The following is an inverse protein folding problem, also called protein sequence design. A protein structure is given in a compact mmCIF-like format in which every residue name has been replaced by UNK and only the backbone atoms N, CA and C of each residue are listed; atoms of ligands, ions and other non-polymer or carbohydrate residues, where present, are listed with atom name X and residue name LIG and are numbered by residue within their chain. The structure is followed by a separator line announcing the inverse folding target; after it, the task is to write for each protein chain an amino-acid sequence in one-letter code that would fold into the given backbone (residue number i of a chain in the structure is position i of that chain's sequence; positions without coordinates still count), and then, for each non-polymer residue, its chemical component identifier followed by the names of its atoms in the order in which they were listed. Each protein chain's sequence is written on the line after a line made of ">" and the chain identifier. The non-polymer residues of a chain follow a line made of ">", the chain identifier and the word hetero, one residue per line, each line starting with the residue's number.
data_IF_668858990725
#
_entry.id   IF_668858990725
#
_cell.length_a   1.000
_cell.length_b   1.000
_cell.length_c   1.000
_cell.angle_alpha   90.00
_cell.angle_beta   90.00
_cell.angle_gamma   90.00
#
_symmetry.space_group_name_H-M   'P 1'
#
loop_
_entity.id
_entity.type
_entity.pdbx_description
1 polymer ?
#
# COMPACT_ATOMS: atom_id res chain seq x y z
N UNK A 1 30.01 -17.18 -3.85
CA UNK A 1 30.30 -17.07 -5.15
C UNK A 1 29.90 -17.42 -6.37
N UNK A 2 28.79 -16.75 -6.28
CA UNK A 2 28.39 -16.91 -7.91
C UNK A 2 28.79 -16.56 -8.89
N UNK A 3 29.35 -17.09 -9.44
CA UNK A 3 29.92 -16.47 -10.93
C UNK A 3 28.89 -16.21 -11.93
N UNK A 4 28.49 -14.77 -11.88
CA UNK A 4 27.02 -14.46 -12.98
C UNK A 4 28.17 -14.14 -14.26
N UNK A 5 28.59 -15.44 -15.38
CA UNK A 5 28.80 -15.82 -16.65
C UNK A 5 27.59 -14.71 -17.07
N UNK A 6 28.32 -13.92 -17.91
CA UNK A 6 27.38 -12.83 -18.80
C UNK A 6 26.89 -14.13 -19.82
N UNK A 7 25.41 -14.53 -19.32
CA UNK A 7 25.21 -15.28 -20.50
C UNK A 7 25.17 -14.62 -22.20
N UNK A 8 25.51 -15.10 -22.89
CA UNK A 8 25.76 -15.15 -24.67
C UNK A 8 24.34 -14.09 -24.23
N UNK A 9 23.54 -13.22 -24.69
CA UNK A 9 22.27 -12.85 -24.27
C UNK A 9 21.87 -12.82 -25.85
N UNK A 10 20.83 -14.30 -25.33
CA UNK A 10 19.56 -14.34 -26.62
C UNK A 10 18.86 -13.31 -25.66
N UNK A 11 18.43 -12.10 -26.39
CA UNK A 11 18.02 -10.84 -25.85
C UNK A 11 16.42 -11.88 -24.92
N UNK A 12 16.52 -11.41 -24.02
CA UNK A 12 15.60 -11.92 -22.63
C UNK A 12 14.01 -11.35 -23.01
N UNK A 13 13.28 -12.32 -23.73
CA UNK A 13 12.29 -11.41 -24.12
C UNK A 13 10.92 -11.43 -22.94
N UNK A 14 11.32 -9.77 -22.38
CA UNK A 14 10.33 -9.61 -21.21
C UNK A 14 9.05 -9.99 -21.63
N UNK A 15 8.55 -10.00 -22.49
CA UNK A 15 7.25 -10.15 -22.67
C UNK A 15 6.76 -11.29 -22.30
N UNK A 16 7.27 -12.95 -22.94
CA UNK A 16 7.34 -14.03 -22.46
C UNK A 16 7.67 -14.17 -20.98
N UNK A 17 7.96 -13.61 -20.18
CA UNK A 17 8.55 -13.66 -18.32
C UNK A 17 7.47 -13.67 -17.89
N UNK A 18 6.06 -12.99 -18.04
CA UNK A 18 5.15 -13.07 -17.04
C UNK A 18 4.20 -14.44 -16.90
N UNK A 19 4.14 -15.16 -17.99
CA UNK A 19 3.16 -16.84 -18.19
C UNK A 19 4.67 -17.46 -17.94
N UNK A 20 5.76 -17.63 -17.90
CA UNK A 20 7.00 -18.03 -17.80
C UNK A 20 6.92 -18.19 -16.33
N UNK A 21 6.99 -17.18 -14.96
CA UNK A 21 7.02 -17.24 -13.91
C UNK A 21 5.70 -17.25 -13.18
N UNK A 22 4.82 -17.29 -13.74
CA UNK A 22 3.63 -17.63 -12.96
C UNK A 22 3.31 -18.93 -12.33
N UNK A 23 3.15 -19.89 -13.03
CA UNK A 23 3.09 -21.70 -12.45
C UNK A 23 3.89 -21.95 -11.55
N UNK A 24 5.29 -21.10 -11.41
CA UNK A 24 6.13 -20.97 -10.07
C UNK A 24 5.57 -20.61 -8.71
N UNK A 25 4.48 -19.74 -8.69
CA UNK A 25 4.05 -19.03 -7.96
C UNK A 25 3.24 -19.38 -7.26
N UNK A 26 2.93 -19.34 -5.78
CA UNK A 26 1.45 -19.51 -5.31
C UNK A 26 0.25 -19.50 -5.74
N UNK A 27 -0.94 -20.51 -5.58
CA UNK A 27 -2.01 -19.87 -5.96
C UNK A 27 -2.35 -18.85 -5.75
N UNK A 28 -2.93 -18.48 -6.69
CA UNK A 28 -3.73 -16.86 -6.56
C UNK A 28 -2.62 -15.62 -6.58
N UNK A 29 -1.30 -16.00 -7.23
CA UNK A 29 -0.47 -15.16 -7.60
C UNK A 29 0.01 -15.12 -9.05
N UNK A 30 -0.21 -14.16 -9.74
CA UNK A 30 0.31 -13.88 -10.81
C UNK A 30 1.18 -12.80 -10.98
N UNK A 31 2.52 -12.92 -12.17
CA UNK A 31 3.13 -12.46 -12.67
C UNK A 31 2.19 -11.69 -13.57
N UNK A 32 1.72 -10.18 -13.50
CA UNK A 32 1.05 -9.26 -14.80
C UNK A 32 2.44 -8.65 -15.77
N UNK A 33 3.61 -8.22 -14.95
CA UNK A 33 3.78 -7.43 -16.09
C UNK A 33 5.54 -7.50 -15.34
N UNK A 34 6.49 -7.66 -16.46
CA UNK A 34 8.00 -7.58 -16.04
C UNK A 34 8.54 -6.06 -16.74
N UNK A 35 8.91 -5.09 -16.18
CA UNK A 35 9.97 -4.18 -16.46
C UNK A 35 11.86 -4.48 -16.63
N UNK A 36 12.64 -3.97 -17.52
CA UNK A 36 13.86 -3.92 -17.38
C UNK A 36 14.46 -2.77 -16.15
N UNK A 37 14.68 -2.02 -15.50
CA UNK A 37 15.77 -1.73 -14.20
C UNK A 37 17.04 -0.98 -14.42
N UNK A 38 17.61 -0.15 -14.69
CA UNK A 38 19.51 0.24 -14.92
C UNK A 38 19.79 -0.41 -13.29
N UNK A 39 20.79 -0.77 -13.44
CA UNK A 39 21.62 -1.33 -12.17
C UNK A 39 22.17 -0.30 -11.18
N UNK A 40 22.15 0.76 -11.84
CA UNK A 40 22.20 2.26 -11.32
C UNK A 40 20.58 3.18 -9.89
N UNK A 41 20.15 2.55 -10.80
CA UNK A 41 18.81 3.39 -10.40
C UNK A 41 18.65 3.12 -8.54
N UNK A 42 17.61 4.02 -8.10
CA UNK A 42 17.54 3.53 -6.21
C UNK A 42 16.66 1.99 -6.47
N UNK A 43 17.28 1.12 -5.04
CA UNK A 43 15.99 0.18 -5.03
C UNK A 43 14.40 0.53 -5.12
N UNK A 44 13.71 -0.38 -5.74
CA UNK A 44 12.33 0.07 -5.29
C UNK A 44 11.83 0.74 -4.34
N UNK A 45 11.99 0.68 -3.19
CA UNK A 45 11.86 0.37 -1.24
C UNK A 45 12.06 1.81 -1.57
N UNK A 46 13.54 2.19 -2.14
CA UNK A 46 14.02 3.60 -1.97
C UNK A 46 13.09 4.73 -2.56
N UNK A 47 12.81 4.36 -3.79
CA UNK A 47 11.97 5.08 -5.18
C UNK A 47 10.48 5.25 -5.15
N UNK A 48 9.73 4.79 -3.95
CA UNK A 48 8.33 4.75 -3.54
C UNK A 48 8.52 5.25 -2.19
N UNK A 49 8.06 6.65 -2.48
CA UNK A 49 7.82 7.74 -1.54
C UNK A 49 6.42 7.84 -0.95
N UNK A 50 5.42 6.86 -1.74
CA UNK A 50 4.00 7.43 -0.98
C UNK A 50 3.56 6.31 -1.12
N UNK A 51 2.43 5.47 -0.55
CA UNK A 51 1.45 4.15 -1.05
C UNK A 51 -0.09 4.93 -0.61
N UNK A 52 -1.06 4.44 -1.81
CA UNK A 52 -2.28 4.53 -1.48
C UNK A 52 -2.94 3.38 -0.98
N UNK A 53 -3.82 3.31 0.29
CA UNK A 53 -4.25 2.09 0.56
C UNK A 53 -5.73 2.06 0.62
N UNK A 54 -6.62 1.16 1.04
CA UNK A 54 -7.70 1.01 1.14
C UNK A 54 -7.96 0.34 2.34
N UNK A 55 -8.80 0.45 3.40
CA UNK A 55 -8.96 0.72 4.74
C UNK A 55 -10.50 0.45 4.65
N UNK A 56 -10.89 -0.75 5.35
CA UNK A 56 -12.04 -0.32 5.96
C UNK A 56 -12.03 -0.93 7.89
N UNK A 57 -13.05 0.08 7.69
CA UNK A 57 -13.37 0.54 9.77
C UNK A 57 -14.44 0.30 10.14
N UNK A 58 -14.19 -0.60 10.57
CA UNK A 58 -15.60 -1.52 11.46
C UNK A 58 -16.12 -0.48 12.25
N UNK A 59 -17.44 -0.94 12.67
CA UNK A 59 -18.48 0.32 13.96
C UNK A 59 -18.41 1.67 13.76
N UNK A 60 -17.83 2.06 12.75
CA UNK A 60 -18.20 3.61 12.25
C UNK A 60 -18.88 4.17 11.14
N UNK A 61 -19.52 4.75 10.69
CA UNK A 61 -20.30 5.46 9.69
C UNK A 61 -19.37 6.53 9.14
N UNK A 62 -19.83 6.43 7.74
CA UNK A 62 -18.77 6.82 6.80
C UNK A 62 -19.29 8.58 7.12
N UNK A 63 -20.44 9.07 7.53
CA UNK A 63 -20.32 10.38 8.42
C UNK A 63 -19.63 10.75 9.44
N UNK A 64 -19.41 9.74 10.61
CA UNK A 64 -18.50 9.82 11.80
C UNK A 64 -17.12 9.96 11.36
N UNK A 65 -16.71 8.84 10.51
CA UNK A 65 -15.26 8.87 10.11
C UNK A 65 -15.06 10.40 9.46
N UNK A 66 -15.86 10.86 8.39
CA UNK A 66 -15.22 12.18 8.04
C UNK A 66 -15.12 13.40 9.11
N UNK A 67 -15.62 13.28 10.82
CA UNK A 67 -15.55 13.86 11.62
C UNK A 67 -14.26 13.81 11.50
N UNK A 68 -14.02 12.30 11.77
CA UNK A 68 -12.25 12.09 12.76
C UNK A 68 -11.30 12.35 11.57
N UNK A 69 -11.43 11.91 10.44
CA UNK A 69 -10.91 12.53 9.26
C UNK A 69 -10.31 13.97 9.50
N UNK A 70 -11.12 14.77 9.53
CA UNK A 70 -10.62 16.19 9.52
C UNK A 70 -10.45 16.54 10.95
N UNK A 71 -10.68 16.14 12.16
CA UNK A 71 -10.15 16.72 12.96
C UNK A 71 -8.61 16.12 13.07
N UNK A 72 -8.35 14.79 12.43
CA UNK A 72 -7.00 14.04 12.44
C UNK A 72 -6.44 14.95 11.42
N UNK A 73 -6.78 15.69 9.92
CA UNK A 73 -5.89 16.23 8.87
C UNK A 73 -5.72 17.86 9.94
N UNK A 74 -6.55 18.29 10.45
CA UNK A 74 -6.46 19.71 11.12
C UNK A 74 -5.43 19.68 12.64
N UNK A 75 -5.06 18.45 12.39
CA UNK A 75 -3.76 18.32 13.88
C UNK A 75 -2.60 18.71 13.29
N UNK A 76 -2.12 19.82 14.18
CA UNK A 76 -0.49 19.98 13.84
C UNK A 76 0.19 18.27 14.27
N UNK A 77 -0.15 17.47 15.12
CA UNK A 77 1.07 16.65 15.54
C UNK A 77 -0.22 15.20 15.99
N UNK A 78 0.34 14.26 15.84
CA UNK A 78 -0.51 13.41 16.05
C UNK A 78 0.76 11.90 16.40
N UNK A 79 1.20 12.04 17.84
CA UNK A 79 2.24 11.09 18.28
C UNK A 79 1.32 9.70 18.34
N UNK A 80 2.05 9.02 17.63
CA UNK A 80 1.94 7.47 18.33
C UNK A 80 2.72 6.42 18.67
N UNK A 81 2.53 5.45 19.74
CA UNK A 81 3.46 5.26 21.03
C UNK A 81 4.13 3.23 19.97
N UNK A 82 5.54 2.81 20.30
CA UNK A 82 5.69 2.20 19.90
C UNK A 82 6.84 1.09 20.54
N UNK A 83 6.72 -0.08 20.27
CA UNK A 83 8.04 -0.49 21.07
C UNK A 83 8.89 -0.64 19.64
N UNK A 84 10.43 -0.46 20.12
CA UNK A 84 11.68 -0.25 19.17
C UNK A 84 12.62 -0.92 20.30
N UNK A 85 13.56 -2.33 20.27
CA UNK A 85 14.51 -2.81 20.82
C UNK A 85 14.05 -2.57 22.53
N UNK A 86 12.80 -2.83 22.55
CA UNK A 86 12.42 -3.11 24.22
C UNK A 86 11.92 -1.69 24.83
N UNK A 87 12.08 -0.68 24.11
CA UNK A 87 11.55 0.43 24.63
C UNK A 87 10.64 1.23 23.91
N UNK A 88 9.53 1.71 24.77
CA UNK A 88 8.48 2.93 24.40
C UNK A 88 8.98 4.06 23.49
N UNK A 89 8.64 3.90 22.46
CA UNK A 89 9.25 5.47 21.06
C UNK A 89 7.89 5.89 20.82
N UNK A 90 7.90 7.30 21.30
CA UNK A 90 6.66 8.55 20.65
C UNK A 90 7.12 9.08 19.45
N UNK A 91 6.45 8.52 18.48
CA UNK A 91 6.81 9.08 17.14
C UNK A 91 5.66 9.98 16.35
N UNK A 92 5.99 11.24 15.81
CA UNK A 92 5.02 12.22 15.21
C UNK A 92 4.85 11.49 14.40
N UNK A 93 3.32 11.16 13.43
CA UNK A 93 2.57 10.45 12.19
C UNK A 93 2.47 11.86 11.18
N UNK A 94 2.24 12.72 11.80
CA UNK A 94 1.51 13.73 10.87
C UNK A 94 1.92 14.02 9.83
N UNK A 95 3.43 14.26 10.03
CA UNK A 95 4.00 14.71 8.39
C UNK A 95 3.94 13.54 7.61
N UNK A 96 3.68 12.72 7.86
CA UNK A 96 3.75 10.92 6.70
C UNK A 96 2.03 10.88 6.64
N UNK A 97 0.88 11.72 6.49
CA UNK A 97 0.00 11.27 5.94
C UNK A 97 -0.25 12.73 5.19
N UNK A 98 -0.39 12.21 3.66
CA UNK A 98 -0.68 12.64 2.61
C UNK A 98 -1.65 12.96 2.32
N UNK A 99 -3.08 12.16 2.56
CA UNK A 99 -4.21 12.15 2.50
C UNK A 99 -5.33 11.29 2.84
N UNK A 100 -6.29 11.86 3.04
CA UNK A 100 -7.22 11.01 4.14
C UNK A 100 -8.70 11.23 3.41
N UNK A 101 -9.45 10.27 2.97
CA UNK A 101 -10.82 10.44 2.11
C UNK A 101 -11.26 9.19 2.76
N UNK A 102 -12.95 9.38 3.32
CA UNK A 102 -13.93 8.58 3.41
C UNK A 102 -14.39 8.20 1.66
N UNK A 103 -14.55 6.93 1.57
CA UNK A 103 -15.36 6.13 -0.10
C UNK A 103 -16.45 6.41 0.24
N UNK A 104 -16.73 5.97 1.26
CA UNK A 104 -18.31 5.51 1.68
C UNK A 104 -18.67 4.47 2.74
N UNK A 105 -19.29 3.70 2.46
CA UNK A 105 -19.48 2.42 3.58
C UNK A 105 -18.87 1.21 3.60
N UNK A 106 -18.73 0.56 3.94
CA UNK A 106 -18.65 -0.81 3.35
C UNK A 106 -19.09 -2.04 2.56
N UNK A 107 -18.68 -2.91 1.89
CA UNK A 107 -20.10 -3.63 1.69
C UNK A 107 -20.90 -4.45 2.20
N UNK A 108 -22.41 -4.27 1.62
CA UNK A 108 -23.13 -5.10 2.20
C UNK A 108 -23.07 -6.30 2.85
N UNK A 109 -22.04 -7.04 2.04
CA UNK A 109 -21.62 -8.87 2.66
C UNK A 109 -20.52 -8.21 3.00
N UNK A 110 -20.01 -7.26 4.15
CA UNK A 110 -18.98 -7.16 5.07
C UNK A 110 -18.93 -7.64 6.21
N UNK A 111 -18.19 -8.75 7.04
CA UNK A 111 -18.74 -9.57 8.55
C UNK A 111 -19.30 -8.35 9.52
N UNK A 112 -18.75 -6.96 9.43
CA UNK A 112 -18.99 -6.13 10.09
C UNK A 112 -19.06 -4.72 9.35
N UNK A 113 -20.65 -4.18 9.28
CA UNK A 113 -20.52 -2.80 8.76
C UNK A 113 -19.79 -1.72 9.21
N UNK A 114 -19.71 -0.68 8.55
CA UNK A 114 -18.54 0.00 8.95
C UNK A 114 -18.46 1.62 7.27
N UNK A 115 -17.00 2.23 7.94
CA UNK A 115 -17.05 2.72 6.84
C UNK A 115 -15.39 2.50 5.64
N UNK A 116 -15.60 2.88 4.23
CA UNK A 116 -14.25 3.02 3.52
C UNK A 116 -13.22 3.81 4.00
N UNK A 117 -12.14 3.70 4.08
CA UNK A 117 -11.00 5.14 4.10
C UNK A 117 -10.30 4.97 3.26
N UNK A 118 -9.81 5.90 2.14
CA UNK A 118 -8.40 5.49 1.59
C UNK A 118 -7.82 6.68 1.97
N UNK A 119 -6.45 6.26 2.07
CA UNK A 119 -5.52 6.42 2.65
C UNK A 119 -4.04 6.68 1.78
N UNK A 120 -3.70 8.17 1.67
CA UNK A 120 -2.27 8.15 1.31
C UNK A 120 -1.09 8.75 2.55
N UNK A 121 -0.41 7.39 2.71
CA UNK A 121 0.85 7.19 3.39
C UNK A 121 2.33 7.26 3.05
N UNK A 122 3.14 8.28 3.77
CA UNK A 122 4.16 8.14 3.22
C UNK A 122 5.31 7.46 3.43
N UNK A 123 6.19 6.82 2.90
CA UNK A 123 7.01 5.54 2.95
C UNK A 123 8.54 6.22 3.89
N UNK A 124 8.67 7.62 3.62
CA UNK A 124 9.89 8.80 4.06
C UNK A 124 9.81 9.90 4.29
N UNK A 125 10.38 10.35 5.41
CA UNK A 125 11.69 9.66 5.61
C UNK A 125 11.34 8.46 6.70
N UNK A 126 10.16 8.53 7.52
CA UNK A 126 9.71 7.30 7.57
C UNK A 126 8.58 6.57 7.48
N UNK A 127 8.40 5.67 7.25
CA UNK A 127 7.57 4.55 6.61
C UNK A 127 6.14 4.76 7.63
N UNK A 128 4.87 5.58 7.42
CA UNK A 128 3.73 5.47 8.31
C UNK A 128 2.65 4.18 7.76
N UNK A 129 2.49 3.48 9.04
CA UNK A 129 1.57 2.16 9.00
C UNK A 129 0.22 2.16 8.74
N UNK A 130 -0.64 1.36 8.48
CA UNK A 130 -2.41 1.98 8.48
C UNK A 130 -2.60 1.24 10.00
N UNK A 131 -1.66 0.79 10.36
CA UNK A 131 -1.97 0.62 11.87
C UNK A 131 -2.04 1.28 12.59
N UNK A 132 -0.47 2.22 12.52
CA UNK A 132 -0.17 3.72 13.44
C UNK A 132 -1.59 4.65 13.10
N UNK A 133 -1.69 5.07 11.79
CA UNK A 133 -2.96 6.07 10.89
C UNK A 133 -4.18 5.71 12.00
N UNK A 134 -4.63 4.42 12.31
CA UNK A 134 -5.96 4.05 12.97
C UNK A 134 -5.82 3.62 14.72
N UNK A 135 -4.53 3.84 14.95
CA UNK A 135 -4.17 3.72 16.42
C UNK A 135 -4.18 5.29 16.49
N UNK A 136 -3.99 6.32 16.09
CA UNK A 136 -3.95 7.87 16.13
C UNK A 136 -5.12 8.36 16.10
N UNK A 137 -6.22 7.64 15.59
CA UNK A 137 -8.03 8.04 16.06
C UNK A 137 -8.45 8.47 17.29
N UNK A 138 -8.82 9.80 18.03
CA UNK A 138 -9.51 9.79 18.96
C UNK A 138 -11.39 9.07 19.12
N UNK A 139 -11.78 8.05 19.11
CA UNK A 139 -10.99 7.12 19.70
C UNK A 139 -10.53 6.11 18.56
N UNK A 140 -9.32 5.19 19.21
CA UNK A 140 -8.46 4.01 17.87
C UNK A 140 -9.69 3.96 17.29
N UNK A 141 -9.38 3.07 16.29
CA UNK A 141 -10.02 2.59 15.31
C UNK A 141 -9.35 1.13 15.11
N UNK A 142 -10.44 0.29 14.75
CA UNK A 142 -10.25 -0.83 14.55
C UNK A 142 -10.04 -1.50 12.55
N UNK A 143 -8.47 -2.52 12.98
CA UNK A 143 -8.21 -2.69 11.59
C UNK A 143 -9.44 -3.98 10.85
N UNK A 144 -10.18 -3.55 9.35
CA UNK A 144 -11.08 -4.18 9.01
C UNK A 144 -9.76 -4.76 7.80
N UNK A 145 -10.66 -4.88 6.41
CA UNK A 145 -9.59 -5.29 5.48
C UNK A 145 -8.95 -4.24 4.91
N UNK A 146 -7.39 -4.39 4.76
CA UNK A 146 -6.62 -3.88 4.48
C UNK A 146 -5.75 -4.17 3.26
N UNK A 147 -5.61 -3.06 1.88
CA UNK A 147 -5.33 -2.89 0.77
C UNK A 147 -4.35 -2.33 0.44
N UNK A 148 -2.96 -2.19 -0.17
CA UNK A 148 -2.21 -1.13 -0.56
C UNK A 148 -2.62 -1.54 -2.30
N UNK A 149 -3.45 -0.26 -2.69
CA UNK A 149 -4.11 -0.74 -3.91
C UNK A 149 -2.98 0.33 -5.02
N UNK A 150 -1.75 0.99 -4.87
CA UNK A 150 -0.90 1.59 -5.25
C UNK A 150 0.47 2.02 -4.73
N UNK A 151 1.38 2.42 -5.43
CA UNK A 151 2.81 2.54 -4.84
C UNK A 151 2.94 3.53 -5.72
N UNK A 152 3.78 4.69 -5.04
CA UNK A 152 3.83 5.90 -5.72
C UNK A 152 5.59 6.38 -5.71
N UNK A 153 6.37 6.67 -6.83
CA UNK A 153 7.44 7.50 -7.01
C UNK A 153 7.27 9.01 -7.39
N UNK A 154 7.63 9.62 -6.44
CA UNK A 154 7.46 10.95 -6.70
C UNK A 154 9.39 11.27 -7.31
N UNK A 155 9.02 12.03 -8.42
CA UNK A 155 10.26 12.68 -8.77
C UNK A 155 9.79 14.07 -9.22
N UNK A 156 10.42 15.11 -8.91
CA UNK A 156 10.46 16.68 -9.67
C UNK A 156 8.88 16.89 -9.32
N UNK A 157 7.96 16.28 -8.70
CA UNK A 157 6.58 16.70 -7.82
C UNK A 157 5.85 15.69 -9.36
N UNK A 158 6.64 15.13 -10.38
CA UNK A 158 5.80 14.36 -11.06
C UNK A 158 5.43 13.12 -10.39
N UNK A 159 3.97 12.49 -10.16
CA UNK A 159 4.06 11.05 -10.19
C UNK A 159 3.71 10.18 -10.73
N UNK A 160 4.39 8.93 -10.63
CA UNK A 160 4.16 7.60 -11.68
C UNK A 160 4.25 6.24 -10.42
N UNK A 161 3.35 5.13 -10.55
CA UNK A 161 3.93 3.52 -10.66
C UNK A 161 5.40 3.35 -10.86
N UNK A 162 5.68 2.19 -9.98
CA UNK A 162 6.67 1.67 -10.30
C UNK A 162 6.93 0.77 -12.04
N UNK A 163 5.69 0.24 -12.17
CA UNK A 163 5.37 -0.15 -13.46
C UNK A 163 4.02 0.20 -14.00
N UNK A 164 3.99 0.86 -15.36
CA UNK A 164 3.13 1.18 -15.24
C UNK A 164 2.26 -0.03 -15.79
N UNK A 165 0.65 0.15 -15.08
CA UNK A 165 -0.52 -1.26 -15.48
C UNK A 165 -0.59 -1.07 -16.94
N UNK A 166 -0.28 -1.75 -17.80
CA UNK A 166 -0.42 -2.06 -18.90
C UNK A 166 -2.00 -2.81 -18.57
N UNK A 167 -3.08 -2.02 -19.05
CA UNK A 167 -4.22 -2.37 -18.30
C UNK A 167 -4.39 -3.99 -19.13
N UNK A 168 -4.86 -5.08 -18.35
CA UNK A 168 -5.33 -5.76 -17.95
C UNK A 168 -5.73 -6.65 -16.54
N UNK A 169 -6.30 -5.49 -15.56
CA UNK A 169 -6.84 -6.34 -14.04
C UNK A 169 -7.17 -7.24 -14.35
N UNK A 170 -7.20 -8.68 -14.35
CA UNK A 170 -8.21 -9.79 -14.43
C UNK A 170 -9.17 -9.49 -13.20
N UNK A 171 -10.53 -10.28 -13.44
CA UNK A 171 -11.52 -10.10 -12.44
C UNK A 171 -10.91 -11.22 -11.31
N UNK A 172 -11.42 -10.93 -10.51
CA UNK A 172 -10.54 -12.16 -9.01
C UNK A 172 -11.30 -13.26 -9.44
N UNK A 173 -10.65 -14.69 -9.26
CA UNK A 173 -10.79 -16.04 -9.79
C UNK A 173 -11.93 -16.20 -8.83
N UNK A 174 -13.40 -16.75 -8.70
CA UNK A 174 -14.07 -16.65 -8.11
C UNK A 174 -13.90 -18.06 -7.35
N UNK A 175 -13.64 -17.57 -5.89
CA UNK A 175 -12.97 -18.61 -4.87
C UNK A 175 -14.06 -19.87 -4.78
N UNK A 176 -13.34 -20.84 -5.70
CA UNK A 176 -13.50 -22.20 -5.10
C UNK A 176 -14.65 -22.92 -4.03
N UNK A 177 -15.83 -22.36 -4.34
CA UNK A 177 -16.66 -23.11 -2.66
C UNK A 177 -15.93 -24.82 -2.75
N UNK A 178 -15.33 -24.93 -1.28
CA UNK A 178 -15.25 -26.15 -0.73
C UNK A 178 -15.95 -26.70 0.81
#
# INVERSE_FOLDING_TARGET
>A
DIDLREPEASALDLGALPERLTPFLPPGVDVETVSAIERSELSLQEAVTVCTWRIEIPGVTPEELEVNVRTMLNASTLPVTRERKGKTVSDDIRPGIISLRVVGATATDAPEQGALLEAELATQPRSVRPSELLAAFDPPRNEGRVCRTHQWIITDGARREPIPAHATSRAPAEAGAR
#
